data_IF_069931478606
#
_entry.id   IF_069931478606
#
_cell.length_a   1.000
_cell.length_b   1.000
_cell.length_c   1.000
_cell.angle_alpha   90.00
_cell.angle_beta   90.00
_cell.angle_gamma   90.00
#
_symmetry.space_group_name_H-M   'P 1'
#
loop_
_entity.id
_entity.type
_entity.pdbx_description
1 polymer ?
#
# COMPACT_ATOMS: atom_id res chain seq x y z
N UNK A 1 -12.27 -3.31 0.66
CA UNK A 1 -12.07 -3.70 1.56
C UNK A 1 -11.01 -5.10 1.68
N UNK A 2 -9.82 -5.17 2.26
CA UNK A 2 -8.84 -5.95 2.04
C UNK A 2 -8.75 -7.72 2.95
N UNK A 3 -8.52 -8.80 2.74
CA UNK A 3 -8.54 -10.05 3.10
C UNK A 3 -7.51 -9.85 3.63
N UNK A 4 -7.39 -10.86 4.50
CA UNK A 4 -5.71 -11.05 5.80
C UNK A 4 -5.40 -11.83 4.89
N UNK A 5 -4.33 -11.56 4.78
CA UNK A 5 -3.15 -12.24 3.87
C UNK A 5 -3.19 -12.55 2.59
N UNK A 6 -3.83 -11.81 1.86
CA UNK A 6 -3.98 -11.34 0.60
C UNK A 6 -2.77 -10.22 0.16
N UNK A 7 -2.13 -10.59 -1.19
CA UNK A 7 -1.53 -9.45 -1.93
C UNK A 7 -2.56 -8.97 -3.35
N UNK A 8 -2.30 -7.12 -2.90
CA UNK A 8 -3.10 -6.92 -4.10
C UNK A 8 -2.09 -6.18 -4.88
N UNK A 9 -2.12 -6.15 -6.32
CA UNK A 9 -1.36 -5.52 -7.22
C UNK A 9 -2.23 -4.71 -8.43
N UNK A 10 -1.80 -3.48 -8.17
CA UNK A 10 -2.12 -2.23 -8.90
C UNK A 10 -0.75 -1.70 -9.70
N UNK A 11 -1.27 -0.99 -11.35
CA UNK A 11 -0.64 -0.68 -11.81
C UNK A 11 -0.93 1.02 -11.74
N UNK A 12 0.45 1.92 -11.53
CA UNK A 12 -0.14 3.65 -10.92
C UNK A 12 1.25 3.80 -12.34
N UNK A 13 0.13 5.04 -13.25
CA UNK A 13 0.76 5.16 -14.44
C UNK A 13 1.01 6.70 -13.87
N UNK A 14 2.73 6.49 -13.88
CA UNK A 14 3.09 8.61 -13.89
C UNK A 14 3.18 9.16 -15.09
N UNK A 15 2.77 10.22 -14.43
CA UNK A 15 3.25 11.94 -15.83
C UNK A 15 4.21 12.19 -15.77
N UNK A 16 5.38 11.47 -14.65
CA UNK A 16 6.51 12.47 -14.56
C UNK A 16 7.38 11.12 -14.27
N UNK A 17 9.05 11.73 -14.61
CA UNK A 17 9.92 10.36 -14.37
C UNK A 17 10.60 11.09 -12.83
N UNK A 18 9.96 10.48 -12.24
CA UNK A 18 10.78 10.87 -10.29
C UNK A 18 11.80 9.89 -10.13
N UNK A 19 12.45 9.58 -10.83
CA UNK A 19 13.57 8.78 -10.83
C UNK A 19 14.05 7.49 -9.58
N UNK A 20 14.74 7.17 -8.85
CA UNK A 20 14.65 6.27 -8.10
C UNK A 20 13.88 6.54 -6.18
N UNK A 21 13.00 5.43 -6.53
CA UNK A 21 12.15 5.77 -5.23
C UNK A 21 12.89 4.94 -4.11
N UNK A 22 13.01 6.45 -3.39
CA UNK A 22 12.92 5.93 -1.39
C UNK A 22 12.30 5.90 -0.18
N UNK A 23 11.11 6.07 -0.65
CA UNK A 23 9.87 6.05 0.22
C UNK A 23 8.72 5.98 -0.85
N UNK A 24 7.83 5.36 -0.09
CA UNK A 24 6.03 5.65 -0.64
C UNK A 24 5.36 5.50 0.49
N UNK A 25 4.00 6.65 0.30
CA UNK A 25 3.44 6.96 1.17
C UNK A 25 1.65 5.73 0.95
N UNK A 26 1.48 5.12 1.30
CA UNK A 26 -0.11 4.87 1.14
C UNK A 26 -1.05 4.67 1.86
N UNK A 27 -1.96 4.91 1.41
CA UNK A 27 -3.55 5.55 2.43
C UNK A 27 -4.60 4.19 1.89
N UNK A 28 -4.71 3.56 2.83
CA UNK A 28 -5.90 2.33 2.64
C UNK A 28 -6.97 3.19 3.22
N UNK A 29 -7.85 3.19 2.09
CA UNK A 29 -9.59 3.22 2.18
C UNK A 29 -10.24 1.99 2.62
N UNK A 30 -10.94 2.53 3.45
CA UNK A 30 -12.11 1.21 3.30
C UNK A 30 -13.31 1.70 2.53
N UNK A 31 -13.51 1.22 1.73
CA UNK A 31 -14.87 1.46 0.28
C UNK A 31 -16.13 0.45 0.91
N UNK A 32 -16.90 1.26 1.04
CA UNK A 32 -18.37 0.22 1.80
C UNK A 32 -19.26 0.97 2.50
N UNK A 33 -20.15 0.09 1.87
CA UNK A 33 -21.86 0.47 2.16
C UNK A 33 -22.24 0.25 3.48
N UNK A 34 -23.31 0.23 4.64
CA UNK A 34 -23.40 -0.11 5.37
C UNK A 34 -23.06 -1.77 5.83
N UNK A 35 -23.18 -2.29 5.21
CA UNK A 35 -23.26 -3.77 5.11
C UNK A 35 -21.66 -4.17 5.41
N UNK A 36 -20.94 -3.37 4.27
CA UNK A 36 -19.26 -3.57 4.75
C UNK A 36 -19.13 -3.31 5.62
N UNK A 37 -19.30 -2.11 6.66
CA UNK A 37 -19.24 -1.37 7.91
C UNK A 37 -19.13 -2.56 8.77
N UNK A 38 -19.65 -3.37 9.11
CA UNK A 38 -20.00 -4.61 10.22
C UNK A 38 -19.06 -6.10 10.03
N UNK A 39 -19.00 -6.54 8.73
CA UNK A 39 -18.20 -7.72 8.60
C UNK A 39 -16.56 -7.17 8.39
N UNK A 40 -16.06 -6.41 8.11
CA UNK A 40 -15.13 -6.17 8.31
C UNK A 40 -14.14 -5.13 8.91
N UNK A 41 -12.96 -5.77 9.78
CA UNK A 41 -12.08 -4.91 9.77
C UNK A 41 -11.65 -3.29 9.37
N UNK A 42 -11.67 -2.25 9.89
CA UNK A 42 -10.95 -1.06 9.50
C UNK A 42 -9.70 -0.72 9.60
N UNK A 43 -9.19 -1.62 10.37
CA UNK A 43 -7.90 -1.41 10.76
C UNK A 43 -6.90 -2.74 9.56
N UNK A 44 -5.46 -2.76 9.36
CA UNK A 44 -5.24 -3.49 8.57
C UNK A 44 -3.35 -3.43 9.05
N UNK A 45 -2.50 -4.21 8.61
CA UNK A 45 -1.49 -4.25 9.26
C UNK A 45 -0.51 -4.71 7.45
N UNK A 46 -0.15 -3.92 7.04
CA UNK A 46 0.46 -4.13 5.95
C UNK A 46 2.02 -4.14 5.90
N UNK A 47 3.01 -5.39 6.00
CA UNK A 47 4.33 -5.54 6.34
C UNK A 47 5.05 -4.54 5.22
N UNK A 48 4.98 -5.02 3.98
CA UNK A 48 5.83 -4.45 2.91
C UNK A 48 5.05 -4.37 1.64
N UNK A 49 5.45 -3.57 0.54
CA UNK A 49 4.99 -3.00 -0.54
C UNK A 49 6.03 -3.90 -1.20
N UNK A 50 6.31 -3.93 -2.28
CA UNK A 50 7.03 -3.85 -3.53
C UNK A 50 6.81 -3.14 -5.09
N UNK A 51 7.26 -2.52 -5.31
CA UNK A 51 7.29 -1.59 -6.12
C UNK A 51 7.88 -2.54 -7.15
N UNK A 52 7.47 -2.09 -8.66
CA UNK A 52 8.23 -2.56 -10.11
C UNK A 52 8.45 -1.43 -10.77
N UNK A 53 9.58 -0.93 -11.03
CA UNK A 53 9.49 0.13 -12.25
C UNK A 53 9.83 -0.45 -13.30
N UNK A 54 8.81 -0.23 -13.97
CA UNK A 54 9.24 -0.87 -15.72
C UNK A 54 9.96 -0.60 -16.67
N UNK A 55 10.39 1.08 -16.19
CA UNK A 55 11.38 1.73 -16.91
C UNK A 55 12.92 1.08 -16.83
N UNK A 56 12.58 1.29 -15.76
CA UNK A 56 14.34 0.91 -15.69
C UNK A 56 14.36 -0.78 -14.99
N UNK A 57 13.26 -1.59 -15.77
CA UNK A 57 13.27 -3.37 -14.76
C UNK A 57 13.80 -3.54 -13.52
N UNK A 58 13.39 -2.50 -12.77
CA UNK A 58 13.76 -2.68 -11.27
C UNK A 58 13.07 -2.71 -10.29
N UNK A 59 13.50 -4.08 -9.49
CA UNK A 59 12.12 -4.42 -8.07
C UNK A 59 12.96 -3.46 -6.85
N UNK A 60 11.66 -2.97 -5.96
CA UNK A 60 12.25 -2.55 -4.87
C UNK A 60 11.22 -2.76 -3.84
N UNK A 61 11.81 -3.12 -2.42
CA UNK A 61 11.23 -3.68 -1.59
C UNK A 61 10.94 -2.47 -0.63
N UNK A 62 10.02 -2.21 0.26
CA UNK A 62 9.69 -1.09 1.13
C UNK A 62 8.95 -1.80 2.20
N UNK A 63 9.05 -1.76 3.36
CA UNK A 63 8.91 -2.27 4.74
C UNK A 63 8.07 -1.00 5.50
N UNK A 64 6.92 -1.04 6.09
CA UNK A 64 6.40 -0.65 7.14
C UNK A 64 7.21 -1.18 8.49
N UNK A 65 7.01 0.09 9.71
CA UNK A 65 7.56 -0.19 10.86
C UNK A 65 6.40 -1.37 11.69
N UNK A 66 5.70 -2.16 11.23
CA UNK A 66 4.74 -2.98 11.49
C UNK A 66 3.68 -2.29 12.27
N UNK A 67 3.41 -0.98 12.05
CA UNK A 67 2.33 0.10 12.14
C UNK A 67 1.02 -0.61 11.79
N UNK A 68 0.10 -1.43 12.94
CA UNK A 68 -1.84 -1.30 12.19
C UNK A 68 -1.78 0.24 12.21
N UNK A 69 -2.54 0.32 10.70
CA UNK A 69 -3.04 1.24 10.48
C UNK A 69 -4.91 1.25 10.26
N UNK A 70 -5.31 1.83 10.80
CA UNK A 70 -6.60 2.06 10.61
C UNK A 70 -6.95 3.22 8.94
N UNK A 71 -8.21 2.89 8.42
CA UNK A 71 -8.48 3.60 7.35
C UNK A 71 -8.24 5.07 7.86
N UNK A 72 -7.85 5.49 6.31
CA UNK A 72 -7.49 7.21 6.04
C UNK A 72 -6.51 7.27 6.22
N UNK A 73 -5.42 7.18 7.61
CA UNK A 73 -3.88 7.80 7.61
C UNK A 73 -3.29 7.47 6.44
N UNK A 74 -2.17 7.95 5.85
CA UNK A 74 -1.30 7.24 5.22
C UNK A 74 0.07 6.79 5.93
N UNK A 75 -0.24 5.48 5.48
CA UNK A 75 1.37 4.47 5.86
C UNK A 75 2.47 5.02 5.30
N UNK A 76 3.24 5.30 5.60
CA UNK A 76 5.31 5.39 5.42
C UNK A 76 5.43 4.05 5.04
N UNK A 77 5.98 3.73 4.00
CA UNK A 77 6.76 2.52 3.61
C UNK A 77 8.22 3.23 3.51
N UNK A 78 9.58 2.17 4.21
CA UNK A 78 10.96 3.22 3.13
C UNK A 78 11.75 2.02 2.97
N UNK A 79 12.83 2.28 1.87
CA UNK A 79 13.57 0.79 1.73
C UNK A 79 13.46 -0.24 2.61
N UNK A 80 13.79 -1.22 2.39
CA UNK A 80 13.89 -2.89 2.94
C UNK A 80 13.94 -3.57 1.47
#
# INVERSE_FOLDING_TARGET
TFKRGSVETRFIPLTVNIGDITEINIDFKKTGNLISSTWYSSTWAFTKAVVLNGDQQQSRKFCSGGTITSSGPAVRFASC
#
